data_IF_518335094642
#
_entry.id   IF_518335094642
#
_cell.length_a   1.000
_cell.length_b   1.000
_cell.length_c   1.000
_cell.angle_alpha   90.00
_cell.angle_beta   90.00
_cell.angle_gamma   90.00
#
_symmetry.space_group_name_H-M   'P 1'
#
loop_
_entity.id
_entity.type
_entity.pdbx_description
1 polymer ?
#
# COMPACT_ATOMS: atom_id res chain seq x y z
N UNK A 1 14.09 11.06 -12.16
CA UNK A 1 13.78 11.92 -11.82
C UNK A 1 13.03 11.97 -10.25
N UNK A 2 12.26 10.38 -10.58
CA UNK A 2 11.71 9.89 -8.91
C UNK A 2 13.17 9.28 -7.97
N UNK A 3 13.64 8.56 -8.48
CA UNK A 3 14.92 8.52 -7.79
C UNK A 3 15.44 9.38 -6.82
N UNK A 4 15.53 10.64 -7.23
CA UNK A 4 16.33 11.87 -6.18
C UNK A 4 15.38 12.44 -5.02
N UNK A 5 14.17 11.59 -5.22
CA UNK A 5 13.11 12.19 -4.03
C UNK A 5 13.82 11.76 -2.51
N UNK A 6 14.09 12.32 -1.73
CA UNK A 6 14.49 12.15 -0.05
C UNK A 6 13.11 12.02 0.76
N UNK A 7 13.25 11.12 1.70
CA UNK A 7 12.12 10.54 2.46
C UNK A 7 11.40 11.70 3.09
N UNK A 8 10.06 11.79 2.98
CA UNK A 8 9.12 12.89 3.08
C UNK A 8 9.15 13.77 2.00
N UNK A 9 9.67 13.74 0.72
CA UNK A 9 9.80 15.04 -0.80
C UNK A 9 8.58 13.97 -1.23
N UNK A 10 7.63 14.83 -1.74
CA UNK A 10 6.71 14.96 -3.17
C UNK A 10 7.31 15.00 -4.41
N UNK A 11 6.40 14.43 -5.31
CA UNK A 11 6.64 15.15 -6.81
C UNK A 11 5.42 16.24 -6.59
N UNK A 12 5.34 17.30 -7.65
CA UNK A 12 3.74 17.92 -8.49
C UNK A 12 2.70 17.02 -7.97
N UNK A 13 1.97 18.05 -8.13
CA UNK A 13 0.37 16.70 -8.56
C UNK A 13 0.24 16.66 -9.70
N UNK A 14 -0.42 15.60 -10.25
CA UNK A 14 -0.18 15.26 -12.08
C UNK A 14 -2.07 15.18 -11.80
N UNK A 15 -2.85 14.92 -13.11
CA UNK A 15 -3.88 14.33 -13.00
C UNK A 15 -3.64 13.40 -14.12
N UNK A 16 -4.48 11.87 -13.62
CA UNK A 16 -4.60 10.94 -14.43
C UNK A 16 -5.86 11.04 -15.39
N UNK A 17 -5.71 11.45 -16.56
CA UNK A 17 -7.58 11.66 -16.93
C UNK A 17 -7.19 10.21 -17.98
N UNK A 18 -8.45 9.54 -17.73
CA UNK A 18 -8.69 8.43 -18.98
C UNK A 18 -9.92 7.97 -19.29
N UNK A 19 -10.64 7.92 -20.80
CA UNK A 19 -11.99 7.93 -21.29
C UNK A 19 -12.53 6.98 -20.21
N UNK A 20 -12.30 6.47 -19.80
CA UNK A 20 -12.79 5.19 -18.84
C UNK A 20 -12.96 4.76 -17.28
N UNK A 21 -12.16 5.79 -16.91
CA UNK A 21 -12.00 5.96 -15.30
C UNK A 21 -12.39 7.58 -14.94
N UNK A 22 -12.70 7.54 -13.59
CA UNK A 22 -13.05 9.00 -12.59
C UNK A 22 -11.29 9.37 -12.89
N UNK A 23 -11.51 11.26 -13.08
CA UNK A 23 -10.67 12.14 -13.32
C UNK A 23 -10.35 11.93 -11.74
N UNK A 24 -8.08 11.69 -11.39
CA UNK A 24 -7.41 11.53 -10.48
C UNK A 24 -6.83 12.58 -10.43
N UNK A 25 -6.56 12.78 -9.16
CA UNK A 25 -5.09 13.95 -8.50
C UNK A 25 -4.28 12.75 -8.69
N UNK A 26 -3.28 12.64 -8.79
CA UNK A 26 -2.03 12.09 -8.58
C UNK A 26 -0.76 12.47 -8.03
N UNK A 27 0.05 12.55 -7.31
CA UNK A 27 1.72 12.18 -6.72
C UNK A 27 2.22 10.84 -5.84
N UNK A 28 3.66 11.42 -6.30
CA UNK A 28 4.20 10.00 -5.54
C UNK A 28 5.16 11.23 -4.66
N UNK A 29 5.46 10.26 -3.30
CA UNK A 29 6.65 10.78 -2.02
C UNK A 29 7.13 9.53 -1.84
N UNK A 30 8.03 9.99 -1.35
CA UNK A 30 9.25 8.49 -0.85
C UNK A 30 9.02 8.61 0.87
N UNK A 31 9.29 7.52 1.13
CA UNK A 31 8.09 7.29 2.35
C UNK A 31 9.53 6.75 3.27
N UNK A 32 10.62 6.53 2.75
CA UNK A 32 12.02 6.08 3.20
C UNK A 32 12.81 6.09 2.25
N UNK A 33 14.18 6.13 2.60
CA UNK A 33 15.55 6.76 1.21
C UNK A 33 15.62 4.84 1.29
N UNK A 34 16.19 4.34 -0.08
CA UNK A 34 16.30 2.83 -0.40
C UNK A 34 17.49 2.53 0.58
N UNK A 35 17.57 1.32 0.98
CA UNK A 35 18.92 0.46 1.79
C UNK A 35 19.52 -0.10 0.75
N UNK A 36 20.51 -0.63 1.03
CA UNK A 36 21.62 -1.85 0.65
C UNK A 36 21.60 -2.71 -0.44
N UNK A 37 20.95 -2.94 -1.45
CA UNK A 37 20.32 -4.12 -2.17
C UNK A 37 18.78 -3.49 -2.85
N UNK A 38 18.54 -2.57 -2.80
CA UNK A 38 16.62 -2.20 -2.90
C UNK A 38 17.34 -1.39 -4.33
N UNK A 39 16.10 -2.07 -5.19
CA UNK A 39 16.11 -0.08 -6.26
C UNK A 39 15.95 1.10 -6.04
N UNK A 40 16.08 1.69 -6.59
CA UNK A 40 16.22 3.07 -6.54
C UNK A 40 15.33 3.74 -6.10
N UNK A 41 13.96 2.71 -6.28
CA UNK A 41 12.37 3.35 -6.91
C UNK A 41 11.63 2.71 -4.94
N UNK A 42 12.43 1.77 -4.35
CA UNK A 42 12.50 1.48 -2.80
C UNK A 42 11.91 2.63 -2.27
N UNK A 43 10.88 2.53 -1.15
CA UNK A 43 9.83 3.66 -0.66
C UNK A 43 9.00 4.99 -1.50
N UNK A 44 9.33 4.59 -2.50
CA UNK A 44 8.35 5.25 -3.72
C UNK A 44 6.97 4.84 -3.34
N UNK A 45 5.72 5.36 -2.82
CA UNK A 45 4.18 5.45 -2.87
C UNK A 45 3.65 6.10 -3.81
N UNK A 46 2.62 5.98 -4.70
CA UNK A 46 1.85 6.47 -5.32
C UNK A 46 0.41 6.96 -4.74
N UNK A 47 -0.01 7.77 -4.57
CA UNK A 47 -1.14 8.47 -4.35
C UNK A 47 -1.91 9.29 -4.79
N UNK A 48 -3.20 8.69 -4.60
CA UNK A 48 -4.51 9.23 -5.41
C UNK A 48 -5.45 9.86 -4.58
N UNK A 49 -6.30 11.17 -5.10
CA UNK A 49 -7.50 11.45 -4.43
C UNK A 49 -8.39 11.86 -6.02
N UNK A 50 -9.97 11.75 -5.50
CA UNK A 50 -10.78 11.99 -6.83
C UNK A 50 -10.47 13.21 -6.90
N UNK A 51 -10.66 13.74 -8.55
CA UNK A 51 -10.79 15.19 -8.96
C UNK A 51 -11.47 15.66 -8.26
N UNK A 52 -13.22 15.38 -7.56
CA UNK A 52 -14.26 16.32 -7.09
C UNK A 52 -13.89 16.68 -5.81
N UNK A 53 -12.17 16.17 -4.90
CA UNK A 53 -12.37 17.20 -4.31
C UNK A 53 -11.72 18.58 -4.36
N UNK A 54 -11.10 18.78 -5.50
CA UNK A 54 -10.81 20.11 -5.70
C UNK A 54 -8.96 20.02 -5.87
N UNK A 55 -8.86 21.02 -6.51
CA UNK A 55 -7.11 21.28 -6.85
C UNK A 55 -6.50 21.30 -5.54
N UNK A 56 -6.96 22.38 -4.57
CA UNK A 56 -6.67 23.05 -3.31
C UNK A 56 -6.56 22.03 -2.25
N UNK A 57 -7.66 20.99 -2.22
CA UNK A 57 -7.88 20.15 -0.88
C UNK A 57 -6.49 19.27 -1.44
N UNK A 58 -6.61 18.46 -3.00
CA UNK A 58 -5.53 17.60 -2.91
C UNK A 58 -4.27 18.27 -3.08
N UNK A 59 -4.01 19.45 -3.14
CA UNK A 59 -2.49 20.12 -2.87
C UNK A 59 -2.53 19.43 -1.09
N UNK A 60 -3.01 19.92 -0.21
CA UNK A 60 -3.04 19.76 1.08
C UNK A 60 -2.75 18.42 1.72
N UNK A 61 -3.83 17.84 1.08
CA UNK A 61 -3.54 16.30 1.30
C UNK A 61 -2.37 15.56 0.49
N UNK A 62 -1.74 16.26 -0.22
CA UNK A 62 -0.70 15.57 -1.02
C UNK A 62 0.64 16.03 0.07
N UNK A 63 0.74 17.98 0.53
CA UNK A 63 1.74 18.19 1.73
C UNK A 63 1.79 16.96 2.93
N UNK A 64 0.78 16.94 3.00
CA UNK A 64 0.10 16.14 4.70
C UNK A 64 0.65 14.79 4.61
N UNK A 65 0.28 14.34 3.63
CA UNK A 65 0.78 13.02 3.47
C UNK A 65 2.42 12.59 3.22
N UNK A 66 3.28 13.76 2.59
CA UNK A 66 4.66 13.61 2.67
C UNK A 66 4.94 13.62 3.79
N UNK A 67 4.54 14.50 4.72
CA UNK A 67 4.93 15.25 6.01
C UNK A 67 4.62 13.92 6.82
N UNK A 68 3.55 13.24 6.80
CA UNK A 68 3.08 12.41 7.99
C UNK A 68 3.42 10.85 7.76
N UNK A 69 3.53 10.54 6.37
CA UNK A 69 3.63 8.76 6.70
C UNK A 69 5.08 8.20 6.53
N UNK A 70 6.16 9.02 6.44
CA UNK A 70 7.44 8.36 6.72
C UNK A 70 7.58 8.34 8.11
N UNK A 71 6.49 8.69 9.04
CA UNK A 71 7.27 8.49 10.12
C UNK A 71 6.38 7.08 10.89
N UNK A 72 5.40 6.88 9.84
CA UNK A 72 4.87 5.05 10.27
C UNK A 72 5.38 4.03 9.15
N UNK A 73 6.62 4.48 8.45
CA UNK A 73 7.29 3.42 8.32
C UNK A 73 8.28 2.15 9.34
N UNK A 74 7.37 0.90 9.14
CA UNK A 74 8.41 -0.29 10.08
C UNK A 74 9.65 0.01 9.52
N UNK A 75 10.74 -0.50 10.84
CA UNK A 75 12.11 -1.24 10.11
C UNK A 75 11.65 -2.34 9.37
N UNK A 76 12.53 -3.02 8.54
CA UNK A 76 12.71 -4.51 7.44
C UNK A 76 12.32 -5.34 8.71
N UNK A 77 12.82 -5.07 9.66
CA UNK A 77 13.26 -6.37 10.98
C UNK A 77 11.95 -6.93 11.22
N UNK A 78 10.83 -5.79 11.10
CA UNK A 78 9.45 -6.10 11.96
C UNK A 78 8.94 -6.21 10.96
N UNK A 79 8.82 -5.68 9.83
CA UNK A 79 7.68 -6.50 8.44
C UNK A 79 8.80 -6.36 7.20
N UNK A 80 8.95 -7.27 6.88
CA UNK A 80 9.84 -7.94 5.51
C UNK A 80 9.27 -6.66 4.31
N UNK A 81 8.09 -6.33 4.14
CA UNK A 81 7.30 -5.43 3.23
C UNK A 81 7.22 -4.05 3.38
N UNK A 82 8.45 -3.66 4.72
CA UNK A 82 8.87 -2.64 4.44
C UNK A 82 9.94 -1.84 3.33
N UNK A 83 9.59 -0.61 2.98
CA UNK A 83 8.87 0.58 3.39
C UNK A 83 7.37 0.62 3.00
N UNK A 84 6.64 -0.19 2.22
CA UNK A 84 5.79 0.20 1.82
C UNK A 84 4.66 -0.40 2.40
N UNK A 85 4.90 -1.42 3.60
CA UNK A 85 3.43 -1.67 4.38
C UNK A 85 3.65 -0.36 5.34
N UNK A 86 3.08 0.11 5.60
CA UNK A 86 3.23 1.35 6.82
C UNK A 86 2.37 0.19 7.97
N UNK A 87 3.29 1.19 9.53
CA UNK A 87 2.72 0.29 10.65
C UNK A 87 1.47 0.27 10.77
N UNK A 88 0.40 1.19 10.41
CA UNK A 88 -1.53 1.18 10.82
C UNK A 88 -2.07 0.27 9.66
N UNK A 89 -1.39 -0.24 8.01
CA UNK A 89 -1.91 -0.87 7.55
C UNK A 89 -1.56 -2.25 8.13
N UNK A 90 -0.54 -2.58 8.35
CA UNK A 90 -0.35 -3.47 9.08
C UNK A 90 -0.75 -4.38 10.66
N UNK A 91 -1.45 -3.10 11.06
CA UNK A 91 -2.23 -3.39 12.27
C UNK A 91 -3.39 -3.58 11.88
N UNK A 92 -3.87 -3.47 10.88
CA UNK A 92 -5.21 -3.15 10.18
C UNK A 92 -5.35 -4.97 9.50
N UNK A 93 -4.16 -5.24 8.66
CA UNK A 93 -4.43 -6.32 8.18
C UNK A 93 -4.38 -7.74 9.30
N UNK A 94 -3.51 -7.47 10.51
CA UNK A 94 -3.72 -8.45 11.51
C UNK A 94 -4.93 -8.84 11.52
N UNK A 95 -5.42 -7.48 12.33
CA UNK A 95 -7.37 -7.62 12.71
C UNK A 95 -8.05 -7.96 11.51
N UNK A 96 -8.05 -7.89 10.68
CA UNK A 96 -8.76 -8.70 9.31
C UNK A 96 -8.26 -10.19 9.35
N UNK A 97 -7.17 -10.57 9.49
CA UNK A 97 -7.09 -11.80 9.65
C UNK A 97 -7.40 -12.18 10.01
N UNK A 98 -7.80 -11.78 11.91
CA UNK A 98 -8.21 -12.40 12.79
C UNK A 98 -9.80 -12.43 12.64
N UNK A 99 -10.06 -12.01 12.19
CA UNK A 99 -11.96 -12.15 11.37
C UNK A 99 -12.33 -13.27 10.62
N UNK A 100 -10.88 -13.51 9.53
CA UNK A 100 -11.11 -14.42 8.63
C UNK A 100 -10.82 -15.83 9.16
N UNK A 101 -10.65 -16.44 10.28
CA UNK A 101 -11.13 -17.57 10.82
C UNK A 101 -9.07 -17.59 10.53
N UNK A 102 -9.18 -19.43 11.46
CA UNK A 102 -7.86 -20.27 11.19
C UNK A 102 -7.82 -21.04 9.32
N UNK A 103 -7.02 -20.26 8.70
CA UNK A 103 -6.78 -20.58 7.08
C UNK A 103 -6.30 -22.47 7.25
N UNK A 104 -5.37 -22.97 8.49
CA UNK A 104 -4.89 -24.39 8.41
C UNK A 104 -6.55 -25.45 8.87
N UNK A 105 -7.65 -24.41 9.75
CA UNK A 105 -8.78 -25.56 9.84
C UNK A 105 -9.38 -25.60 8.48
N UNK A 106 -10.18 -24.06 7.41
CA UNK A 106 -10.73 -24.27 6.44
C UNK A 106 -9.80 -24.71 5.46
N UNK A 107 -8.23 -25.00 5.13
CA UNK A 107 -7.86 -25.93 3.83
C UNK A 107 -8.08 -27.53 4.74
N UNK A 108 -7.85 -27.85 5.83
CA UNK A 108 -7.80 -29.03 6.17
C UNK A 108 -9.55 -29.88 5.65
N UNK A 109 -10.53 -28.84 6.15
CA UNK A 109 -11.59 -28.94 6.19
C UNK A 109 -12.08 -29.15 4.29
N UNK A 110 -11.57 -28.18 3.77
CA UNK A 110 -11.87 -28.48 1.78
C UNK A 110 -11.25 -29.28 1.46
N UNK A 111 -9.84 -30.02 2.12
CA UNK A 111 -9.05 -31.19 1.69
C UNK A 111 -9.90 -32.32 1.90
N UNK A 112 -10.72 -32.77 2.88
CA UNK A 112 -11.41 -33.56 3.66
C UNK A 112 -13.03 -33.70 2.49
N UNK A 113 -13.18 -32.55 2.60
CA UNK A 113 -14.65 -32.61 1.47
C UNK A 113 -13.97 -32.95 -0.19
N UNK A 114 -12.96 -32.49 -0.51
CA UNK A 114 -12.68 -32.79 -1.43
C UNK A 114 -11.96 -34.88 -1.91
N UNK A 115 -11.82 -34.59 -0.88
CA UNK A 115 -11.27 -36.60 -1.00
C UNK A 115 -12.94 -36.89 -0.05
N UNK A 116 -13.56 -36.65 -0.01
CA UNK A 116 -15.14 -37.58 0.49
C UNK A 116 -16.15 -37.20 -1.18
N UNK A 117 -15.89 -36.38 -1.45
CA UNK A 117 -16.74 -36.12 -3.13
C UNK A 117 -15.56 -37.48 -4.14
N UNK A 118 -14.44 -37.41 -4.04
CA UNK A 118 -13.73 -38.42 -5.09
C UNK A 118 -14.03 -39.77 -4.50
N UNK A 119 -14.20 -40.15 -3.50
CA UNK A 119 -14.83 -41.51 -3.33
C UNK A 119 -15.71 -41.72 -3.52
N UNK A 120 -17.06 -40.70 -3.95
CA UNK A 120 -17.78 -41.00 -4.24
C UNK A 120 -18.40 -40.57 -6.09
N UNK A 121 -17.23 -40.42 -6.57
CA UNK A 121 -17.03 -40.34 -8.00
C UNK A 121 -17.15 -41.48 -8.69
#
# INVERSE_FOLDING_TARGET
>A
MLARLRAGERTPLFALRSSRRFVRFSWFVRLAPPELGDSELAGIARLEVAEAVGIEAARRLADASAAILPRFVPGRWRDPRSPQNLLPIGALERTLRRYMGDGRLLRRHIETLIATEARYA
#
